data_IF_404239808231
#
_entry.id   IF_404239808231
#
_cell.length_a   1.000
_cell.length_b   1.000
_cell.length_c   1.000
_cell.angle_alpha   90.00
_cell.angle_beta   90.00
_cell.angle_gamma   90.00
#
_symmetry.space_group_name_H-M   'P 1'
#
loop_
_entity.id
_entity.type
_entity.pdbx_description
1 polymer ?
#
# COMPACT_ATOMS: atom_id res chain seq x y z
N UNK A 1 -14.51 26.34 -25.17
CA UNK A 1 -13.58 25.52 -24.79
C UNK A 1 -13.17 25.22 -23.70
N UNK A 2 -13.95 24.91 -23.03
CA UNK A 2 -13.94 24.51 -21.58
C UNK A 2 -14.43 22.81 -20.94
N UNK A 3 -13.99 22.35 -20.98
CA UNK A 3 -14.03 20.56 -20.36
C UNK A 3 -13.14 19.51 -20.13
N UNK A 4 -11.43 19.98 -20.37
CA UNK A 4 -10.89 19.31 -20.49
C UNK A 4 -9.55 19.25 -19.19
N UNK A 5 -10.03 20.48 -18.73
CA UNK A 5 -8.82 20.65 -17.09
C UNK A 5 -9.13 20.40 -16.17
N UNK A 6 -10.50 20.10 -16.14
CA UNK A 6 -11.31 19.40 -14.65
C UNK A 6 -11.53 18.59 -14.32
N UNK A 7 -11.02 17.00 -15.41
CA UNK A 7 -11.52 15.92 -15.05
C UNK A 7 -10.13 15.55 -15.05
N UNK A 8 -9.05 16.19 -15.32
CA UNK A 8 -7.69 15.66 -15.01
C UNK A 8 -7.08 16.36 -13.94
N UNK A 9 -7.08 17.11 -13.30
CA UNK A 9 -7.13 17.50 -12.02
C UNK A 9 -7.48 16.05 -11.29
N UNK A 10 -9.10 15.76 -11.27
CA UNK A 10 -9.59 14.99 -10.16
C UNK A 10 -8.96 13.70 -10.28
N UNK A 11 -8.23 13.29 -11.42
CA UNK A 11 -7.50 11.88 -11.67
C UNK A 11 -5.99 12.41 -10.80
N UNK A 12 -4.96 13.30 -10.81
CA UNK A 12 -4.25 13.42 -10.42
C UNK A 12 -4.29 13.20 -8.83
N UNK A 13 -5.10 14.03 -8.08
CA UNK A 13 -5.68 14.25 -6.75
C UNK A 13 -6.14 13.24 -6.41
N UNK A 14 -6.52 11.71 -6.95
CA UNK A 14 -6.94 10.92 -6.67
C UNK A 14 -5.84 9.85 -6.73
N UNK A 15 -4.87 9.56 -7.34
CA UNK A 15 -3.55 8.97 -7.77
C UNK A 15 -2.91 9.48 -6.72
N UNK A 16 -2.96 10.68 -6.05
CA UNK A 16 -2.12 11.09 -5.39
C UNK A 16 -2.66 10.89 -4.26
N UNK A 17 -3.78 10.72 -3.57
CA UNK A 17 -4.09 10.38 -2.32
C UNK A 17 -4.00 8.40 -2.14
N UNK A 18 -4.10 8.40 -3.45
CA UNK A 18 -4.10 6.85 -3.59
C UNK A 18 -2.81 6.09 -3.25
N UNK A 19 -1.13 7.23 -3.80
CA UNK A 19 -0.48 6.71 -3.40
C UNK A 19 0.37 7.42 -2.08
N UNK A 20 -0.44 8.50 -1.05
CA UNK A 20 -0.58 8.47 0.04
C UNK A 20 -0.42 7.72 0.80
N UNK A 21 -1.78 6.74 0.50
CA UNK A 21 -2.47 5.60 1.32
C UNK A 21 -1.44 4.58 1.31
N UNK A 22 -0.75 4.27 -0.27
CA UNK A 22 -0.39 3.12 -0.01
C UNK A 22 0.89 3.24 0.49
N UNK A 23 1.46 4.15 0.45
CA UNK A 23 2.92 4.49 1.02
C UNK A 23 2.58 4.25 2.79
N UNK A 24 1.91 5.23 3.63
CA UNK A 24 1.38 4.71 4.91
C UNK A 24 1.09 3.23 5.14
N UNK A 25 0.23 2.60 4.17
CA UNK A 25 0.70 1.53 4.31
C UNK A 25 1.53 0.53 4.43
N UNK A 26 2.48 0.71 3.56
CA UNK A 26 3.75 0.26 3.28
C UNK A 26 4.22 0.32 4.56
N UNK A 27 3.91 1.97 5.28
CA UNK A 27 5.42 1.96 6.54
C UNK A 27 4.64 1.16 7.70
N UNK A 28 3.09 0.66 7.54
CA UNK A 28 2.68 0.37 9.06
C UNK A 28 3.23 -1.24 8.40
N UNK A 29 3.18 -2.00 6.86
CA UNK A 29 3.25 -3.14 6.95
C UNK A 29 5.11 -3.67 7.53
N UNK A 30 5.51 -2.45 7.05
CA UNK A 30 7.07 -2.55 7.59
C UNK A 30 6.99 -2.69 9.07
N UNK A 31 6.51 -1.58 10.00
CA UNK A 31 6.33 -1.64 11.38
C UNK A 31 6.03 -2.89 11.99
N UNK A 32 5.11 -3.24 11.56
CA UNK A 32 4.38 -4.40 12.00
C UNK A 32 5.25 -5.69 11.65
N UNK A 33 6.12 -5.69 10.47
CA UNK A 33 7.01 -6.97 10.42
C UNK A 33 7.83 -6.62 11.66
N UNK A 34 8.66 -5.40 11.47
CA UNK A 34 9.62 -5.74 12.84
C UNK A 34 9.42 -5.97 14.09
N UNK A 35 7.65 -5.69 14.54
CA UNK A 35 7.17 -6.11 15.71
C UNK A 35 6.75 -7.50 15.75
N UNK A 36 7.17 -8.38 14.63
CA UNK A 36 6.62 -9.74 14.43
C UNK A 36 4.93 -10.24 14.75
N UNK A 37 4.09 -8.86 14.66
CA UNK A 37 3.06 -8.62 13.95
C UNK A 37 2.45 -9.02 12.75
N UNK A 38 2.80 -10.63 12.39
CA UNK A 38 2.20 -11.19 10.71
C UNK A 38 0.73 -10.68 10.34
N UNK A 39 -0.58 -10.83 11.44
CA UNK A 39 -1.60 -10.43 11.11
C UNK A 39 -2.02 -8.39 10.37
N UNK A 40 -1.07 -8.08 11.72
CA UNK A 40 -1.10 -6.85 11.01
C UNK A 40 -0.48 -5.81 10.19
N UNK A 41 0.80 -6.83 9.99
CA UNK A 41 1.25 -6.45 8.45
C UNK A 41 0.89 -7.47 7.03
N UNK A 42 -0.26 -8.71 7.19
CA UNK A 42 -0.97 -9.17 6.40
C UNK A 42 -1.99 -7.52 6.02
N UNK A 43 -2.57 -7.20 6.83
CA UNK A 43 -3.98 -6.66 7.03
C UNK A 43 -3.41 -5.43 6.31
N UNK A 44 -2.11 -4.67 6.89
CA UNK A 44 -1.66 -3.68 6.22
C UNK A 44 -1.51 -3.25 4.57
N UNK A 45 -0.54 -4.66 4.00
CA UNK A 45 -0.13 -5.07 2.86
C UNK A 45 -1.57 -5.16 2.28
N UNK A 46 -2.71 -5.74 2.27
CA UNK A 46 -3.96 -5.60 2.02
C UNK A 46 -4.52 -4.68 2.07
N UNK A 47 -4.51 -3.77 2.77
CA UNK A 47 -4.92 -1.85 3.09
C UNK A 47 -4.08 -1.25 1.64
N UNK A 48 -2.77 -1.65 1.48
CA UNK A 48 -1.95 -0.77 0.25
C UNK A 48 -2.22 -1.25 -1.00
N UNK A 49 -2.65 -2.62 -1.02
CA UNK A 49 -3.10 -3.10 -2.39
C UNK A 49 -4.42 -2.41 -2.45
N UNK A 50 -5.47 -2.64 -2.14
CA UNK A 50 -6.85 -1.53 -2.09
C UNK A 50 -6.18 -0.38 -3.16
N UNK A 51 -5.81 0.50 -1.98
CA UNK A 51 -5.09 2.01 -2.51
C UNK A 51 -4.92 1.73 -3.74
N UNK A 52 -3.82 1.37 -3.99
CA UNK A 52 -3.12 0.89 -5.56
C UNK A 52 -4.23 0.42 -6.19
N UNK A 53 -5.25 -0.42 -6.12
CA UNK A 53 -6.09 -0.70 -7.21
C UNK A 53 -6.90 0.27 -7.88
N UNK A 54 -7.13 0.99 -6.76
CA UNK A 54 -7.89 2.30 -7.53
C UNK A 54 -7.44 3.29 -8.27
N UNK A 55 -6.01 2.84 -8.78
CA UNK A 55 -5.60 3.85 -9.34
C UNK A 55 -4.47 2.85 -10.55
N UNK A 56 -4.21 3.51 -11.55
CA UNK A 56 -2.85 2.97 -12.19
C UNK A 56 -1.83 3.54 -11.67
N UNK A 57 -1.20 3.99 -10.82
CA UNK A 57 -0.27 5.08 -10.69
C UNK A 57 1.02 3.79 -9.61
N UNK A 58 2.07 3.73 -10.51
CA UNK A 58 3.20 3.18 -10.45
C UNK A 58 3.55 2.62 -9.30
N UNK A 59 4.15 4.33 -8.32
CA UNK A 59 4.59 4.26 -7.12
C UNK A 59 3.37 3.65 -6.04
N UNK A 60 2.27 3.77 -6.18
CA UNK A 60 1.23 2.92 -5.16
C UNK A 60 1.44 1.58 -5.40
N UNK A 61 1.03 0.74 -6.99
CA UNK A 61 1.88 -0.54 -6.99
C UNK A 61 3.03 -0.96 -6.18
N UNK A 62 3.73 -0.22 -6.39
CA UNK A 62 5.67 -0.36 -5.52
C UNK A 62 4.84 -1.03 -4.48
N UNK A 63 4.15 0.28 -3.61
CA UNK A 63 4.24 0.50 -2.24
C UNK A 63 3.68 -0.25 -1.64
N UNK A 64 2.10 -0.81 -2.70
CA UNK A 64 1.82 -2.24 -2.15
C UNK A 64 2.18 -3.34 -2.17
N UNK A 65 3.96 -3.74 -3.37
CA UNK A 65 4.18 -4.92 -3.25
C UNK A 65 5.20 -4.69 -1.77
N UNK A 66 6.06 -3.87 -1.70
CA UNK A 66 6.65 -3.57 -0.54
C UNK A 66 6.01 -4.30 0.79
N UNK A 67 4.72 -3.91 0.75
CA UNK A 67 4.13 -3.92 2.06
C UNK A 67 3.80 -5.42 1.59
N UNK A 68 3.71 -5.67 0.75
CA UNK A 68 3.05 -7.33 0.60
C UNK A 68 4.51 -8.28 0.81
N UNK A 69 5.35 -7.92 0.28
CA UNK A 69 6.78 -8.89 0.90
C UNK A 69 7.23 -8.36 2.64
N UNK A 70 7.09 -6.91 2.86
CA UNK A 70 6.98 -7.43 4.20
C UNK A 70 5.72 -7.76 4.96
N UNK A 71 5.00 -8.68 4.67
CA UNK A 71 4.03 -8.99 5.53
C UNK A 71 4.46 -10.53 4.95
N UNK A 72 5.09 -11.15 4.21
CA UNK A 72 5.63 -12.49 4.01
C UNK A 72 6.88 -12.35 4.96
N UNK A 73 8.00 -11.84 5.09
CA UNK A 73 8.81 -11.60 5.64
C UNK A 73 8.41 -11.71 7.20
N UNK A 74 7.27 -11.28 7.72
CA UNK A 74 6.87 -10.86 8.94
C UNK A 74 6.35 -12.57 9.24
N UNK A 75 5.77 -13.15 8.16
CA UNK A 75 5.19 -14.84 8.24
C UNK A 75 6.50 -15.70 8.59
N UNK A 76 7.42 -15.46 7.84
CA UNK A 76 8.50 -16.07 7.09
C UNK A 76 9.88 -16.50 8.58
N UNK A 77 10.00 -14.84 8.98
CA UNK A 77 10.94 -14.79 10.67
C UNK A 77 10.06 -14.93 11.85
N UNK A 78 8.18 -14.94 11.55
CA UNK A 78 7.96 -15.03 12.91
C UNK A 78 6.32 -15.81 12.92
N UNK A 79 6.36 -16.28 12.12
CA UNK A 79 4.65 -17.16 11.86
C UNK A 79 5.28 -18.64 11.88
N UNK A 80 6.43 -19.08 11.60
CA UNK A 80 7.42 -20.48 11.69
C UNK A 80 7.77 -20.69 13.12
N UNK A 81 7.02 -19.91 14.36
CA UNK A 81 7.15 -20.45 15.51
C UNK A 81 6.31 -21.20 16.60
N UNK A 82 5.43 -22.03 15.72
CA UNK A 82 4.02 -22.57 16.11
C UNK A 82 4.00 -24.29 15.57
#
# INVERSE_FOLDING_TARGET
MISNYTHAQSKADKEKTANDRARTERDNAAHARDKGDVKGAEKAANRAEKAAKETSNKDAQKDAKDARDAANDAKEKHGKQQ
#
